data_IF_210918299177
#
_entry.id   IF_210918299177
#
_cell.length_a   1.000
_cell.length_b   1.000
_cell.length_c   1.000
_cell.angle_alpha   90.00
_cell.angle_beta   90.00
_cell.angle_gamma   90.00
#
_symmetry.space_group_name_H-M   'P 1'
#
loop_
_entity.id
_entity.type
_entity.pdbx_description
1 polymer ?
#
# COMPACT_ATOMS: atom_id res chain seq x y z
N UNK A 1 -20.61 -6.65 -31.10
CA UNK A 1 -19.82 -5.51 -29.94
C UNK A 1 -20.85 -4.62 -29.28
N UNK A 2 -20.92 -5.12 -28.08
CA UNK A 2 -21.74 -4.52 -26.98
C UNK A 2 -21.17 -3.64 -26.68
N UNK A 3 -21.69 -2.48 -27.24
CA UNK A 3 -21.04 -1.02 -27.03
C UNK A 3 -21.22 -0.26 -25.32
N UNK A 4 -20.61 -1.28 -24.29
CA UNK A 4 -21.01 -0.16 -22.88
C UNK A 4 -20.57 1.00 -23.01
N UNK A 5 -21.72 1.74 -22.92
CA UNK A 5 -21.99 3.53 -22.66
C UNK A 5 -21.14 3.59 -21.26
N UNK A 6 -19.95 4.21 -21.69
CA UNK A 6 -19.26 4.49 -20.56
C UNK A 6 -20.35 6.13 -19.54
N UNK A 7 -20.96 4.92 -18.50
CA UNK A 7 -21.91 6.72 -18.03
C UNK A 7 -20.33 7.57 -17.25
N UNK A 8 -20.94 8.81 -17.84
CA UNK A 8 -19.84 9.61 -16.85
C UNK A 8 -19.78 9.95 -15.55
N UNK A 9 -18.60 10.26 -14.75
CA UNK A 9 -18.27 9.71 -13.42
C UNK A 9 -19.43 11.00 -13.28
N UNK A 10 -20.46 10.27 -12.38
CA UNK A 10 -21.51 11.46 -11.67
C UNK A 10 -21.01 10.95 -10.31
N UNK A 11 -21.64 12.28 -9.63
CA UNK A 11 -21.34 12.13 -7.65
C UNK A 11 -21.98 10.89 -7.15
N UNK A 12 -23.49 10.83 -8.09
CA UNK A 12 -24.11 9.38 -7.36
C UNK A 12 -23.24 8.53 -7.52
N UNK A 13 -22.46 8.03 -8.40
CA UNK A 13 -21.62 7.11 -8.99
C UNK A 13 -20.74 7.01 -7.81
N UNK A 14 -20.00 8.09 -7.33
CA UNK A 14 -19.27 7.39 -6.52
C UNK A 14 -19.77 7.71 -4.71
N UNK A 15 -20.76 7.99 -4.64
CA UNK A 15 -21.66 8.08 -3.47
C UNK A 15 -21.53 6.22 -3.38
N UNK A 16 -22.25 5.67 -4.34
CA UNK A 16 -22.86 4.61 -4.29
C UNK A 16 -21.68 3.21 -4.39
N UNK A 17 -20.25 3.76 -4.64
CA UNK A 17 -19.31 2.71 -4.86
C UNK A 17 -18.53 3.11 -3.06
N UNK A 18 -18.61 4.39 -2.74
CA UNK A 18 -18.54 4.37 -1.20
C UNK A 18 -19.25 3.73 0.19
N UNK A 19 -20.48 3.83 -0.62
CA UNK A 19 -21.71 3.42 0.29
C UNK A 19 -21.40 1.61 0.04
N UNK A 20 -21.27 0.89 -0.78
CA UNK A 20 -20.73 -0.18 -1.41
C UNK A 20 -19.72 -0.83 -0.38
N UNK A 21 -18.87 -0.14 -0.30
CA UNK A 21 -17.56 -0.46 0.41
C UNK A 21 -17.90 -0.67 1.90
N UNK A 22 -18.53 0.05 2.28
CA UNK A 22 -18.70 0.53 3.35
C UNK A 22 -19.33 -0.48 4.22
N UNK A 23 -20.28 -0.79 3.26
CA UNK A 23 -21.16 -2.02 4.02
C UNK A 23 -20.61 -3.17 3.58
N UNK A 24 -19.37 -3.38 2.75
CA UNK A 24 -18.86 -4.63 2.61
C UNK A 24 -17.39 -4.97 3.65
N UNK A 25 -17.33 -5.32 4.66
CA UNK A 25 -16.42 -5.30 6.22
C UNK A 25 -14.95 -6.14 5.65
N UNK A 26 -14.74 -6.60 4.55
CA UNK A 26 -13.51 -7.38 4.12
C UNK A 26 -12.99 -5.65 2.87
N UNK A 27 -14.46 -5.70 1.89
CA UNK A 27 -13.59 -4.26 1.31
C UNK A 27 -13.24 -3.24 1.81
N UNK A 28 -13.70 -2.67 3.07
CA UNK A 28 -13.47 -1.96 4.44
C UNK A 28 -12.10 -1.97 4.69
N UNK A 29 -12.15 -3.00 5.28
CA UNK A 29 -10.96 -3.39 5.77
C UNK A 29 -9.22 -3.96 4.85
N UNK A 30 -9.53 -4.21 3.61
CA UNK A 30 -8.39 -4.24 3.09
C UNK A 30 -8.05 -2.79 2.09
N UNK A 31 -9.51 -1.89 1.95
CA UNK A 31 -9.03 -0.31 1.47
C UNK A 31 -8.07 0.67 2.28
N UNK A 32 -8.84 0.08 3.49
CA UNK A 32 -8.52 1.32 4.94
C UNK A 32 -7.29 0.85 5.30
N UNK A 33 -7.07 -0.63 5.56
CA UNK A 33 -5.71 -1.14 5.61
C UNK A 33 -4.80 0.03 4.82
N UNK A 34 -4.41 -0.47 3.67
CA UNK A 34 -3.71 0.15 2.73
C UNK A 34 -3.76 1.99 2.78
N UNK A 35 -4.94 2.63 3.04
CA UNK A 35 -4.99 3.90 3.37
C UNK A 35 -4.21 4.68 4.45
N UNK A 36 -3.97 3.62 5.74
CA UNK A 36 -3.89 4.03 7.05
C UNK A 36 -2.09 4.25 6.82
N UNK A 37 -2.12 2.60 6.25
CA UNK A 37 -0.73 1.96 6.47
C UNK A 37 0.38 3.30 5.72
N UNK A 38 -0.25 3.14 4.17
CA UNK A 38 0.87 4.18 3.39
C UNK A 38 0.64 5.84 3.62
N UNK A 39 -0.40 6.15 4.64
CA UNK A 39 -0.58 7.86 4.74
C UNK A 39 0.28 7.72 6.10
N UNK A 40 0.23 6.82 7.20
CA UNK A 40 1.80 6.46 8.06
C UNK A 40 2.83 6.32 7.63
N UNK A 41 3.27 5.72 6.58
CA UNK A 41 4.77 5.80 5.87
C UNK A 41 4.85 6.86 4.82
N UNK A 42 4.84 7.37 4.78
CA UNK A 42 4.97 8.69 3.85
C UNK A 42 6.72 8.72 3.93
N UNK A 43 7.34 7.85 3.51
CA UNK A 43 8.79 8.02 3.35
C UNK A 43 9.28 9.05 2.20
N UNK A 44 8.39 9.06 0.75
CA UNK A 44 9.20 9.78 -0.58
C UNK A 44 9.06 11.06 -0.74
N UNK A 45 8.45 12.13 -0.10
CA UNK A 45 8.42 13.09 0.22
C UNK A 45 9.83 13.67 0.97
N UNK A 46 10.22 13.05 1.81
CA UNK A 46 11.85 12.90 2.66
C UNK A 46 13.12 12.36 1.61
N UNK A 47 12.80 11.75 0.60
CA UNK A 47 14.12 11.33 -0.45
C UNK A 47 15.35 12.36 -0.49
N UNK A 48 14.62 13.78 -1.04
CA UNK A 48 15.31 14.70 -1.60
C UNK A 48 16.39 14.81 0.17
N UNK A 49 15.75 15.36 1.22
CA UNK A 49 16.54 15.33 2.47
C UNK A 49 17.46 14.16 2.50
N UNK A 50 16.86 13.24 2.67
CA UNK A 50 17.65 11.96 2.49
C UNK A 50 19.03 11.65 1.61
N UNK A 51 18.68 12.40 0.91
CA UNK A 51 19.87 12.00 -0.04
C UNK A 51 20.96 13.50 -0.28
N UNK A 52 20.21 14.46 0.21
CA UNK A 52 21.15 15.51 0.03
C UNK A 52 22.27 15.75 1.87
N UNK A 53 21.15 15.74 2.84
CA UNK A 53 21.67 15.61 4.15
C UNK A 53 21.67 14.94 4.96
N UNK A 54 21.38 13.84 4.64
CA UNK A 54 21.45 12.57 5.75
C UNK A 54 22.35 11.64 5.68
N UNK A 55 22.51 11.19 3.45
CA UNK A 55 23.60 10.28 2.51
C UNK A 55 24.97 11.25 2.19
N UNK A 56 24.76 12.90 2.51
CA UNK A 56 25.77 13.67 1.51
C UNK A 56 26.06 13.02 0.28
N UNK A 57 25.14 13.35 -0.14
CA UNK A 57 25.43 12.84 -1.93
C UNK A 57 24.47 13.72 -2.73
N UNK A 58 24.86 13.63 -4.26
CA UNK A 58 24.10 14.08 -5.21
C UNK A 58 22.74 13.68 -5.68
N UNK A 59 22.48 14.46 -6.73
CA UNK A 59 21.08 13.73 -7.67
C UNK A 59 21.03 12.58 -8.19
N UNK A 60 22.39 12.29 -7.82
CA UNK A 60 22.17 10.89 -9.04
C UNK A 60 21.75 9.68 -7.85
N UNK A 61 22.23 9.57 -6.81
CA UNK A 61 21.58 8.79 -5.39
C UNK A 61 20.01 9.24 -5.18
N UNK A 62 19.60 10.86 -5.18
CA UNK A 62 17.71 10.74 -4.85
C UNK A 62 17.44 10.31 -6.23
N UNK A 63 18.11 10.06 -7.71
CA UNK A 63 17.16 9.05 -8.63
C UNK A 63 17.34 7.23 -8.33
N UNK A 64 18.38 6.69 -7.73
CA UNK A 64 18.27 5.73 -7.18
C UNK A 64 17.58 5.13 -6.09
N UNK A 65 17.60 6.02 -5.24
CA UNK A 65 16.45 6.01 -4.03
C UNK A 65 15.04 6.24 -4.52
N UNK A 66 14.60 6.77 -5.05
CA UNK A 66 13.62 6.99 -6.14
C UNK A 66 12.89 5.78 -7.19
N UNK A 67 13.89 5.12 -7.50
CA UNK A 67 13.19 3.93 -7.99
C UNK A 67 14.00 2.51 -7.68
N UNK A 68 14.37 2.81 -6.70
CA UNK A 68 14.46 1.49 -5.51
C UNK A 68 13.21 0.87 -5.61
N UNK A 69 11.72 1.32 -4.68
CA UNK A 69 10.72 0.76 -4.60
C UNK A 69 10.27 0.12 -5.86
N UNK A 70 10.73 0.61 -7.03
CA UNK A 70 9.79 0.04 -8.76
C UNK A 70 10.84 -0.75 -8.82
N UNK A 71 12.12 -0.88 -8.43
CA UNK A 71 12.91 -2.34 -8.91
C UNK A 71 12.38 -3.95 -8.24
N UNK A 72 12.23 -3.27 -6.19
CA UNK A 72 11.76 -4.15 -5.64
C UNK A 72 10.25 -4.96 -6.20
N UNK A 73 9.33 -3.86 -6.21
CA UNK A 73 7.98 -4.05 -7.09
C UNK A 73 7.63 -5.02 -8.35
N UNK A 74 8.80 -4.55 -9.22
CA UNK A 74 8.62 -5.58 -10.25
C UNK A 74 9.43 -6.74 -10.38
N UNK A 75 10.48 -6.89 -8.85
CA UNK A 75 10.90 -8.16 -8.89
C UNK A 75 9.87 -9.25 -8.38
N UNK A 76 8.74 -8.68 -7.31
CA UNK A 76 7.65 -9.15 -6.61
C UNK A 76 6.53 -9.23 -7.47
N UNK A 77 6.34 -8.83 -8.47
CA UNK A 77 5.52 -9.18 -8.96
C UNK A 77 5.32 -10.20 -10.23
N UNK A 78 7.20 -10.49 -10.85
CA UNK A 78 7.33 -11.23 -11.55
C UNK A 78 7.45 -12.68 -11.08
N UNK A 79 8.10 -12.71 -9.66
CA UNK A 79 7.57 -13.60 -8.69
C UNK A 79 6.24 -14.19 -8.34
N UNK A 80 5.53 -13.35 -7.96
CA UNK A 80 4.15 -13.59 -8.49
C UNK A 80 3.03 -14.21 -9.61
N UNK A 81 3.88 -14.43 -10.63
CA UNK A 81 3.59 -14.62 -11.71
C UNK A 81 3.60 -16.10 -11.82
N UNK A 82 4.39 -16.77 -11.08
CA UNK A 82 5.19 -18.16 -10.72
C UNK A 82 4.18 -18.83 -9.52
N UNK A 83 3.69 -18.23 -8.86
CA UNK A 83 3.55 -18.62 -7.08
C UNK A 83 1.74 -18.12 -6.95
N UNK A 84 1.29 -19.12 -6.37
CA UNK A 84 0.22 -18.88 -6.11
C UNK A 84 -0.26 -18.52 -4.26
N UNK A 85 -0.57 -17.49 -3.90
CA UNK A 85 -0.70 -17.19 -2.65
C UNK A 85 -1.88 -18.02 -2.07
N UNK A 86 -1.42 -18.54 -0.77
CA UNK A 86 -2.19 -19.22 0.31
C UNK A 86 -2.12 -18.55 1.39
N UNK A 87 -3.36 -18.30 1.85
CA UNK A 87 -3.60 -17.17 3.15
C UNK A 87 -3.25 -16.10 2.92
N UNK A 88 -4.29 -15.52 1.79
CA UNK A 88 -3.93 -13.98 1.09
C UNK A 88 -3.95 -13.13 2.54
N UNK A 89 -5.33 -13.78 3.27
CA UNK A 89 -5.03 -12.46 4.12
C UNK A 89 -4.01 -11.99 5.09
N UNK A 90 -3.15 -13.45 5.73
CA UNK A 90 -2.12 -13.21 6.72
C UNK A 90 -1.33 -12.19 5.79
N UNK A 91 -1.05 -12.71 4.68
CA UNK A 91 0.01 -12.38 4.04
C UNK A 91 -0.10 -10.84 3.69
N UNK A 92 -0.54 -10.48 3.15
CA UNK A 92 -1.32 -9.10 2.99
C UNK A 92 -1.32 -8.22 3.89
N UNK A 93 -1.10 -8.71 5.93
CA UNK A 93 -0.88 -8.18 6.59
C UNK A 93 0.38 -8.58 7.29
N UNK A 94 1.32 -9.48 6.85
CA UNK A 94 2.91 -9.28 7.15
C UNK A 94 3.52 -8.36 6.07
N UNK A 95 2.73 -8.19 4.66
CA UNK A 95 3.57 -7.42 3.95
C UNK A 95 3.95 -6.25 4.58
N UNK A 96 2.49 -5.73 4.81
CA UNK A 96 2.12 -4.11 5.51
C UNK A 96 2.94 -4.13 6.46
N UNK A 97 3.56 -5.17 7.54
CA UNK A 97 4.01 -4.95 8.70
C UNK A 97 5.50 -4.84 8.15
N UNK A 98 5.96 -5.49 7.35
CA UNK A 98 7.34 -5.62 6.45
C UNK A 98 7.67 -4.49 6.00
N UNK A 99 6.50 -3.84 4.92
CA UNK A 99 6.71 -2.58 4.69
C UNK A 99 7.13 -1.63 5.59
N UNK A 100 6.14 -1.45 6.78
CA UNK A 100 6.71 -0.64 8.24
C UNK A 100 8.49 -1.00 8.16
N UNK A 101 8.64 -2.45 8.78
CA UNK A 101 9.71 -2.53 9.64
C UNK A 101 10.87 -2.08 8.27
N UNK A 102 10.66 -2.11 7.14
CA UNK A 102 12.38 -1.72 6.93
C UNK A 102 11.91 -0.04 6.05
N UNK A 103 10.91 0.76 6.15
CA UNK A 103 10.36 1.64 6.02
C UNK A 103 11.66 2.32 7.14
N UNK A 104 10.83 1.59 8.61
CA UNK A 104 11.51 2.01 10.09
C UNK A 104 12.99 2.18 9.50
N UNK A 105 14.00 0.76 9.28
CA UNK A 105 15.61 0.75 8.87
C UNK A 105 15.92 1.39 8.00
N UNK A 106 14.75 1.81 6.86
CA UNK A 106 15.51 3.13 5.90
C UNK A 106 15.70 4.58 6.47
N UNK A 107 14.90 4.41 7.41
CA UNK A 107 14.81 6.03 8.27
C UNK A 107 15.73 6.04 8.90
N UNK A 108 16.45 4.87 9.59
CA UNK A 108 17.95 4.96 10.60
C UNK A 108 18.99 4.53 9.61
N UNK A 109 18.57 4.38 8.44
CA UNK A 109 20.27 4.29 7.14
C UNK A 109 20.83 5.53 7.18
N UNK A 110 21.86 5.31 7.04
CA UNK A 110 22.93 6.59 6.90
C UNK A 110 24.04 5.58 5.50
N UNK A 111 23.76 4.41 5.08
CA UNK A 111 24.69 3.89 4.03
C UNK A 111 23.70 3.84 2.86
N UNK A 112 24.46 4.55 1.81
CA UNK A 112 23.40 4.48 0.11
C UNK A 112 22.85 2.92 -0.26
N UNK A 113 23.75 2.29 -0.45
CA UNK A 113 23.65 0.82 -0.58
C UNK A 113 22.70 0.42 0.16
N UNK A 114 22.74 0.16 1.59
CA UNK A 114 21.99 -0.03 2.59
C UNK A 114 20.32 0.32 2.38
N UNK A 115 20.26 1.81 1.91
CA UNK A 115 18.94 2.50 1.65
C UNK A 115 18.34 1.94 0.83
N UNK A 116 19.58 1.79 -0.27
CA UNK A 116 18.65 1.08 -1.84
C UNK A 116 18.01 -0.15 -1.72
N UNK A 117 18.61 -0.95 -0.57
CA UNK A 117 18.30 -2.52 -0.59
C UNK A 117 17.43 -2.37 0.65
N UNK A 118 16.81 -1.48 1.27
CA UNK A 118 16.02 -1.15 2.24
C UNK A 118 14.32 -0.55 1.50
N UNK A 119 14.75 0.35 0.32
CA UNK A 119 13.59 1.06 -0.56
C UNK A 119 13.54 -0.35 -1.08
N UNK A 120 13.74 -0.94 -1.92
CA UNK A 120 13.57 -2.22 -2.83
C UNK A 120 12.99 -3.36 -2.30
N UNK A 121 13.00 -3.75 -0.81
CA UNK A 121 12.53 -4.38 -0.01
C UNK A 121 11.07 -3.42 0.32
N UNK A 122 10.96 -2.39 0.70
CA UNK A 122 9.60 -1.06 1.05
C UNK A 122 9.00 -2.12 -0.48
N UNK A 123 9.31 -1.30 -1.33
CA UNK A 123 8.74 -1.22 -2.71
C UNK A 123 8.13 -2.89 -2.88
N UNK A 124 9.02 -3.81 -2.35
CA UNK A 124 8.36 -5.46 -3.17
C UNK A 124 7.66 -5.36 -2.06
N UNK A 125 7.38 -5.63 -0.78
CA UNK A 125 6.52 -6.07 0.15
C UNK A 125 5.17 -4.52 0.05
N UNK A 126 5.04 -3.55 -0.54
CA UNK A 126 4.35 -2.93 -0.65
C UNK A 126 3.68 -3.83 -2.18
N UNK A 127 4.25 -4.30 -3.15
CA UNK A 127 3.54 -4.42 -4.40
C UNK A 127 2.92 -5.73 -3.98
N UNK A 128 3.48 -6.40 -2.74
CA UNK A 128 2.94 -7.70 -2.14
C UNK A 128 1.74 -7.57 -1.99
N UNK A 129 1.19 -6.69 -1.11
CA UNK A 129 -0.13 -5.89 -0.36
C UNK A 129 -1.30 -5.52 -1.35
N UNK A 130 -0.37 -4.42 -2.18
CA UNK A 130 -1.58 -4.48 -3.50
C UNK A 130 -1.88 -5.23 -3.99
N UNK A 131 -0.94 -6.09 -4.57
CA UNK A 131 -1.02 -7.32 -5.57
C UNK A 131 -2.85 -7.76 -5.10
N UNK A 132 -2.71 -8.02 -3.62
CA UNK A 132 -3.47 -8.76 -2.84
C UNK A 132 -4.48 -8.26 -2.69
N UNK A 133 -4.69 -6.97 -2.12
CA UNK A 133 -5.64 -5.92 -2.04
C UNK A 133 -6.56 -6.26 -3.30
N UNK A 134 -5.85 -5.72 -4.55
CA UNK A 134 -6.73 -5.77 -5.72
C UNK A 134 -7.66 -7.01 -6.13
N UNK A 135 -7.11 -7.93 -6.05
CA UNK A 135 -7.42 -9.40 -6.22
C UNK A 135 -8.66 -9.65 -5.11
N UNK A 136 -8.70 -9.28 -3.87
CA UNK A 136 -9.74 -9.37 -2.78
C UNK A 136 -10.92 -8.65 -3.44
N UNK A 137 -10.48 -7.13 -4.07
CA UNK A 137 -11.46 -5.75 -4.32
C UNK A 137 -12.18 -6.69 -5.53
N UNK A 138 -11.50 -6.82 -6.56
CA UNK A 138 -11.59 -7.84 -7.80
C UNK A 138 -13.17 -8.75 -7.47
N UNK A 139 -12.51 -9.79 -6.81
CA UNK A 139 -13.33 -11.03 -6.55
C UNK A 139 -14.50 -10.62 -5.32
N UNK A 140 -14.55 -9.59 -4.71
CA UNK A 140 -15.31 -9.45 -3.60
C UNK A 140 -16.20 -8.66 -4.11
N UNK A 141 -16.20 -7.54 -5.29
CA UNK A 141 -16.89 -6.80 -5.63
C UNK A 141 -17.79 -7.78 -7.19
N UNK A 142 -19.26 -7.30 -7.23
CA UNK A 142 -19.86 -7.38 -7.68
C UNK A 142 -19.66 -6.82 -9.43
N UNK A 143 -19.73 -7.45 -10.44
CA UNK A 143 -19.92 -6.65 -11.94
C UNK A 143 -20.26 -5.52 -11.94
N UNK A 144 -21.15 -5.44 -12.38
CA UNK A 144 -22.12 -3.98 -12.00
C UNK A 144 -20.97 -2.73 -11.03
N UNK A 145 -20.48 -3.19 -9.72
CA UNK A 145 -19.80 -2.06 -9.22
C UNK A 145 -18.56 -2.01 -9.11
N UNK A 146 -17.80 -2.90 -9.73
CA UNK A 146 -16.04 -2.99 -9.92
C UNK A 146 -15.40 -1.58 -10.53
N UNK A 147 -16.25 -0.69 -11.44
CA UNK A 147 -15.97 0.46 -11.91
C UNK A 147 -16.17 1.24 -10.96
N UNK A 148 -17.13 1.97 -9.85
CA UNK A 148 -17.57 2.79 -8.85
C UNK A 148 -16.19 2.29 -7.50
N UNK A 149 -16.17 0.40 -7.40
CA UNK A 149 -15.48 0.33 -6.14
C UNK A 149 -14.14 0.78 -6.00
N UNK A 150 -13.38 0.64 -7.26
CA UNK A 150 -12.02 0.98 -8.09
C UNK A 150 -11.57 1.95 -8.09
N UNK A 151 -12.98 3.11 -8.48
CA UNK A 151 -13.16 4.95 -8.21
C UNK A 151 -12.51 5.46 -7.17
N UNK A 152 -13.37 4.48 -6.21
CA UNK A 152 -13.26 4.47 -4.62
C UNK A 152 -12.16 4.70 -3.97
N UNK A 153 -10.97 3.17 -4.69
CA UNK A 153 -10.01 2.74 -3.93
C UNK A 153 -8.92 3.64 -4.73
N UNK A 154 -8.72 4.13 -5.94
CA UNK A 154 -7.81 5.06 -6.52
C UNK A 154 -7.98 6.23 -5.76
N UNK A 155 -8.73 7.06 -5.31
CA UNK A 155 -8.94 8.15 -4.49
C UNK A 155 -8.87 7.83 -3.26
N UNK A 156 -8.59 6.68 -2.33
CA UNK A 156 -8.31 6.57 -1.43
C UNK A 156 -6.72 6.52 -1.15
N UNK A 157 -5.89 5.80 -2.64
CA UNK A 157 -4.34 5.57 -2.39
C UNK A 157 -3.91 6.90 -2.77
N UNK A 158 -4.27 7.79 -3.76
CA UNK A 158 -4.31 8.75 -4.13
C UNK A 158 -4.33 10.06 -2.78
N UNK A 159 -5.44 9.82 -2.48
CA UNK A 159 -5.45 10.84 -0.81
C UNK A 159 -4.13 10.38 0.10
N UNK A 160 -4.39 9.03 0.35
CA UNK A 160 -3.20 8.19 1.28
C UNK A 160 -1.96 8.81 1.29
N UNK A 161 -1.32 9.10 0.00
CA UNK A 161 -0.26 9.47 -1.11
C UNK A 161 0.33 10.58 -0.32
N UNK A 162 -0.56 11.58 -0.96
CA UNK A 162 -0.71 12.99 -0.75
C UNK A 162 -0.41 13.63 0.77
N UNK A 163 -1.38 13.32 1.85
CA UNK A 163 -1.45 13.30 2.56
C UNK A 163 -0.58 12.69 3.94
N UNK A 164 0.10 11.49 3.49
CA UNK A 164 1.04 10.72 4.13
C UNK A 164 2.70 11.64 4.15
N UNK A 165 2.84 12.12 2.48
CA UNK A 165 3.73 12.83 2.39
C UNK A 165 3.57 14.26 2.92
N UNK A 166 2.15 14.88 2.88
CA UNK A 166 2.46 16.47 3.69
C UNK A 166 2.66 16.02 4.85
N UNK A 167 2.04 14.77 5.69
CA UNK A 167 2.19 14.48 6.75
C UNK A 167 3.73 14.39 7.20
N UNK A 168 4.88 14.01 6.66
CA UNK A 168 6.17 13.23 6.69
C UNK A 168 6.55 14.74 6.98
N UNK A 169 6.33 15.32 5.58
CA UNK A 169 6.87 16.99 5.71
C UNK A 169 6.93 17.81 6.70
N UNK A 170 5.22 17.87 7.18
CA UNK A 170 5.64 18.14 8.75
C UNK A 170 6.08 17.91 9.75
N UNK A 171 6.08 16.81 9.79
CA UNK A 171 6.94 16.02 10.91
C UNK A 171 8.11 16.37 10.88
N UNK A 172 8.96 16.44 9.40
CA UNK A 172 10.12 16.64 9.50
C UNK A 172 10.51 17.95 9.74
N UNK A 173 10.36 18.87 9.80
CA UNK A 173 10.04 20.52 9.87
C UNK A 173 10.42 20.54 11.59
N UNK A 174 9.72 19.91 12.22
CA UNK A 174 9.56 19.80 13.80
C UNK A 174 10.21 18.96 14.62
N UNK A 175 10.74 17.81 13.90
CA UNK A 175 11.57 16.65 14.45
C UNK A 175 12.59 16.00 14.02
N UNK A 176 12.91 16.97 12.62
CA UNK A 176 13.92 16.03 11.42
C UNK A 176 13.34 14.82 10.58
N UNK A 177 14.12 14.78 9.84
CA UNK A 177 13.73 14.09 8.33
C UNK A 177 13.56 12.63 9.14
N UNK A 178 15.09 11.96 10.01
CA UNK A 178 14.89 10.51 10.59
C UNK A 178 13.60 10.22 11.25
N UNK A 179 13.63 10.91 12.63
CA UNK A 179 12.03 10.56 13.51
C UNK A 179 11.07 10.44 12.76
N UNK A 180 10.71 11.50 11.34
CA UNK A 180 9.87 11.62 10.95
C UNK A 180 9.88 10.25 10.12
N UNK A 181 10.09 9.94 9.45
CA UNK A 181 10.52 8.60 8.41
C UNK A 181 10.59 7.61 9.43
N UNK A 182 10.86 7.29 10.66
CA UNK A 182 11.29 6.15 11.19
C UNK A 182 9.47 5.86 12.55
N UNK A 183 9.33 7.04 12.80
CA UNK A 183 7.44 6.99 13.15
C UNK A 183 6.54 6.77 11.94
N UNK A 184 6.66 6.98 10.90
CA UNK A 184 6.16 6.28 9.87
C UNK A 184 6.39 4.56 9.55
N UNK A 185 7.27 4.41 9.66
CA UNK A 185 7.72 2.61 9.67
C UNK A 185 6.85 2.25 10.99
N UNK A 186 7.02 2.66 12.21
CA UNK A 186 6.99 2.33 12.88
C UNK A 186 4.88 2.10 13.25
N UNK A 187 4.05 3.47 12.67
CA UNK A 187 2.94 3.54 12.57
C UNK A 187 2.42 2.72 11.50
N UNK A 188 2.67 2.21 10.34
CA UNK A 188 2.36 1.03 9.53
C UNK A 188 2.70 0.05 10.36
N UNK A 189 3.81 -0.47 11.10
CA UNK A 189 3.35 -1.52 12.04
C UNK A 189 2.11 -1.89 12.81
N UNK A 190 2.25 -1.10 13.52
CA UNK A 190 0.86 -0.52 14.02
C UNK A 190 -0.32 -0.70 13.61
N UNK A 191 -0.78 0.03 12.31
CA UNK A 191 -1.69 -0.37 11.38
C UNK A 191 -2.07 -1.97 11.37
N UNK A 192 -0.96 -2.37 11.09
CA UNK A 192 -1.18 -4.12 10.73
C UNK A 192 -1.55 -4.77 11.79
N UNK A 193 -0.79 -4.61 12.80
CA UNK A 193 -1.56 -5.30 14.11
C UNK A 193 -2.91 -5.00 14.45
N UNK A 194 -3.17 -3.63 14.27
CA UNK A 194 -4.24 -3.51 15.11
C UNK A 194 -5.83 -3.77 13.68
N UNK A 195 -5.26 -3.57 12.74
CA UNK A 195 -6.15 -4.33 11.59
C UNK A 195 -6.45 -6.19 11.47
N UNK A 196 -5.57 -6.26 12.03
CA UNK A 196 -5.46 -7.87 12.87
C UNK A 196 -6.88 -8.10 13.79
N UNK A 197 -6.84 -7.05 14.45
CA UNK A 197 -7.84 -7.39 15.67
C UNK A 197 -9.61 -6.59 15.14
N UNK A 198 -9.28 -5.56 14.26
CA UNK A 198 -10.26 -5.04 13.97
C UNK A 198 -11.04 -5.41 13.04
N UNK A 199 -10.47 -6.10 11.75
CA UNK A 199 -11.21 -6.86 11.05
C UNK A 199 -10.61 -8.37 11.11
N UNK A 200 -10.80 -9.08 11.83
CA UNK A 200 -10.05 -10.70 12.07
C UNK A 200 -10.76 -11.51 10.92
N UNK A 201 -11.65 -11.13 9.90
CA UNK A 201 -12.13 -11.63 8.57
C UNK A 201 -11.23 -11.87 7.41
N UNK A 202 -10.41 -11.00 7.93
CA UNK A 202 -9.30 -10.59 6.66
C UNK A 202 -8.51 -11.74 7.12
N UNK A 203 -8.25 -12.07 8.41
CA UNK A 203 -7.24 -13.08 8.06
C UNK A 203 -7.88 -14.59 8.21
N UNK A 204 -8.78 -14.87 7.89
CA UNK A 204 -9.65 -16.07 7.26
C UNK A 204 -9.30 -16.25 5.99
N UNK A 205 -9.19 -15.11 5.07
CA UNK A 205 -9.28 -15.65 3.63
C UNK A 205 -7.62 -16.20 3.11
N UNK A 206 -8.76 -17.08 2.74
CA UNK A 206 -7.13 -18.58 2.55
C UNK A 206 -6.85 -18.54 1.14
N UNK A 207 -7.53 -18.44 -0.15
CA UNK A 207 -7.36 -18.69 -1.07
C UNK A 207 -7.73 -17.44 -2.33
N UNK A 208 -7.42 -17.04 -3.17
CA UNK A 208 -7.59 -16.36 -4.46
C UNK A 208 -7.96 -17.06 -5.06
N UNK A 209 -8.91 -17.58 -5.51
CA UNK A 209 -8.92 -18.08 -6.40
C UNK A 209 -9.76 -17.16 -7.43
N UNK A 210 -8.73 -17.22 -9.01
CA UNK A 210 -9.03 -16.55 -10.09
C UNK A 210 -10.25 -17.52 -10.52
N UNK A 211 -10.48 -18.95 -10.69
CA UNK A 211 -11.32 -19.92 -11.50
C UNK A 211 -12.33 -19.53 -11.00
N UNK A 212 -12.70 -19.52 -9.48
CA UNK A 212 -14.17 -19.98 -8.99
C UNK A 212 -15.05 -18.40 -8.81
N UNK A 213 -14.18 -17.46 -8.88
CA UNK A 213 -14.87 -16.01 -8.70
C UNK A 213 -15.23 -15.57 -7.35
N UNK A 214 -14.79 -16.45 -6.51
CA UNK A 214 -15.31 -16.20 -5.07
C UNK A 214 -14.06 -16.40 -4.05
N UNK A 215 -14.19 -15.26 -2.85
CA UNK A 215 -13.28 -15.44 -1.52
C UNK A 215 -13.65 -16.31 -0.84
N UNK A 216 -12.56 -17.41 -0.68
CA UNK A 216 -12.66 -19.04 0.16
C UNK A 216 -12.47 -18.34 1.62
N UNK A 217 -13.67 -17.77 2.57
CA UNK A 217 -13.73 -18.08 3.60
C UNK A 217 -13.80 -19.16 4.36
N UNK A 218 -12.92 -19.53 5.25
CA UNK A 218 -12.98 -21.11 6.14
C UNK A 218 -11.97 -20.48 7.37
#
# INVERSE_FOLDING_TARGET
YVTQIKKPLSFENLTGGFSYVWNKKILLGVISLDLFAVLMAGAVALMPVYARDILDTGPLTLGLLRSSPGVGAIIVAVGLSFYSIQKAGKVMLYAVAFFGLFTLFFGLSKNVTLSIILLCLVGGFDMLSVYIRDIIIQLGTEDSMRGRVNAVNMMFVGASNELGDFRAGVMASGIGAVPAVAFGGVGAMVIAGAWSYIFPDLLKINQLDKKNKSVDLK
#
